data_IF_907695442765
#
_entry.id   IF_907695442765
#
_cell.length_a   1.000
_cell.length_b   1.000
_cell.length_c   1.000
_cell.angle_alpha   90.00
_cell.angle_beta   90.00
_cell.angle_gamma   90.00
#
_symmetry.space_group_name_H-M   'P 1'
#
loop_
_entity.id
_entity.type
_entity.pdbx_description
1 polymer ?
#
# COMPACT_ATOMS: atom_id res chain seq x y z
N UNK A 1 -19.56 11.39 32.92
CA UNK A 1 -19.57 10.77 31.76
C UNK A 1 -18.82 11.30 30.93
N UNK A 2 -17.19 10.95 30.72
CA UNK A 2 -16.43 11.19 29.65
C UNK A 2 -15.61 9.70 29.54
N UNK A 3 -15.55 9.61 28.27
CA UNK A 3 -15.61 8.56 27.29
C UNK A 3 -14.07 7.89 27.82
N UNK A 4 -14.17 6.42 27.71
CA UNK A 4 -13.09 5.69 27.63
C UNK A 4 -11.80 6.06 26.18
N UNK A 5 -10.84 6.72 26.17
CA UNK A 5 -9.89 6.68 25.50
C UNK A 5 -8.46 5.57 26.30
N UNK A 6 -8.49 4.30 26.15
CA UNK A 6 -7.26 3.66 26.66
C UNK A 6 -5.73 4.80 25.82
N UNK A 7 -5.58 5.27 26.53
CA UNK A 7 -3.57 6.11 26.01
C UNK A 7 -3.25 4.91 24.97
N UNK A 8 -2.84 4.82 24.22
CA UNK A 8 -1.81 4.27 22.95
C UNK A 8 -0.76 3.21 24.00
N UNK A 9 -0.25 3.51 25.39
CA UNK A 9 0.84 2.86 26.11
C UNK A 9 0.19 2.10 26.80
N UNK A 10 -0.87 1.49 26.87
CA UNK A 10 -1.51 0.15 27.52
C UNK A 10 -1.47 -0.87 26.51
N UNK A 11 -0.32 -0.54 25.24
CA UNK A 11 -0.48 -1.78 24.77
C UNK A 11 1.25 -2.69 24.75
N UNK A 12 1.43 -1.97 25.87
CA UNK A 12 3.09 -2.76 26.91
C UNK A 12 2.45 -3.74 27.22
N UNK A 13 2.33 -4.85 27.12
CA UNK A 13 1.82 -6.40 27.15
C UNK A 13 0.97 -7.46 26.44
N UNK A 14 0.19 -7.18 25.37
CA UNK A 14 -0.20 -8.19 24.54
C UNK A 14 0.81 -8.68 23.78
N UNK A 15 1.82 -8.33 23.56
CA UNK A 15 2.88 -9.46 22.56
C UNK A 15 4.08 -9.96 23.45
N UNK A 16 4.15 -10.18 24.65
CA UNK A 16 5.09 -10.99 25.79
C UNK A 16 4.16 -12.52 26.02
N UNK A 17 2.84 -11.91 25.96
CA UNK A 17 1.86 -13.24 26.13
C UNK A 17 2.10 -13.90 25.36
N UNK A 18 1.97 -13.52 23.63
CA UNK A 18 2.05 -14.33 22.82
C UNK A 18 3.20 -15.37 22.49
N UNK A 19 4.31 -14.59 22.92
CA UNK A 19 5.57 -15.10 22.94
C UNK A 19 6.19 -16.11 24.23
N UNK A 20 5.41 -16.06 25.10
CA UNK A 20 5.62 -17.50 25.72
C UNK A 20 4.64 -18.05 26.03
N UNK A 21 4.04 -18.72 24.87
CA UNK A 21 2.78 -19.56 24.51
C UNK A 21 3.65 -20.79 23.30
N UNK A 22 4.17 -20.03 22.56
CA UNK A 22 4.77 -20.31 21.43
C UNK A 22 3.72 -20.36 20.12
N UNK A 23 2.75 -20.03 20.16
CA UNK A 23 2.20 -20.13 18.80
C UNK A 23 0.91 -19.04 18.48
N UNK A 24 1.01 -17.81 18.86
CA UNK A 24 0.12 -17.23 18.78
C UNK A 24 1.01 -16.31 17.75
N UNK A 25 0.29 -15.89 16.45
CA UNK A 25 0.68 -14.76 15.54
C UNK A 25 -0.83 -13.66 16.16
N UNK A 26 0.02 -12.64 16.23
CA UNK A 26 -0.94 -11.10 17.07
C UNK A 26 -2.53 -11.46 16.65
N UNK A 27 -3.08 -11.88 16.67
CA UNK A 27 -4.99 -11.20 16.57
C UNK A 27 -5.06 -10.14 15.66
N UNK A 28 -4.67 -9.13 15.82
CA UNK A 28 -4.42 -7.55 15.12
C UNK A 28 -3.42 -7.73 13.54
N UNK A 29 -2.82 -8.96 13.68
CA UNK A 29 -1.61 -9.16 12.55
C UNK A 29 -2.77 -10.05 11.78
N UNK A 30 -3.14 -11.22 12.48
CA UNK A 30 -3.65 -11.91 11.71
C UNK A 30 -4.91 -11.29 11.12
N UNK A 31 -5.98 -10.80 11.51
CA UNK A 31 -6.67 -10.36 10.78
C UNK A 31 -6.33 -8.66 9.75
N UNK A 32 -4.88 -8.36 9.84
CA UNK A 32 -4.67 -7.53 8.97
C UNK A 32 -4.22 -7.91 7.79
N UNK A 33 -3.28 -9.69 8.03
CA UNK A 33 -3.05 -10.27 6.91
C UNK A 33 -4.29 -10.64 6.19
N UNK A 34 -5.32 -11.19 7.08
CA UNK A 34 -6.70 -12.06 6.43
C UNK A 34 -6.84 -10.74 5.98
N UNK A 35 -7.38 -9.55 6.00
CA UNK A 35 -8.15 -8.40 5.18
C UNK A 35 -7.57 -7.89 4.06
N UNK A 36 -6.14 -8.21 4.28
CA UNK A 36 -4.96 -8.21 2.87
C UNK A 36 -5.09 -9.36 2.18
N UNK A 37 -5.12 -10.57 2.15
CA UNK A 37 -5.77 -11.57 1.44
C UNK A 37 -6.88 -11.46 0.49
N UNK A 38 -8.13 -11.05 1.49
CA UNK A 38 -9.31 -10.75 0.62
C UNK A 38 -9.18 -9.68 -0.55
N UNK A 39 -8.45 -8.82 -0.04
CA UNK A 39 -8.29 -7.48 -0.77
C UNK A 39 -7.57 -7.87 -2.43
N UNK A 40 -6.61 -8.72 -2.13
CA UNK A 40 -5.57 -9.28 -3.39
C UNK A 40 -6.42 -10.31 -4.23
N UNK A 41 -7.43 -11.06 -3.35
CA UNK A 41 -8.50 -12.20 -4.13
C UNK A 41 -9.34 -11.34 -5.18
N UNK A 42 -10.10 -10.38 -4.61
CA UNK A 42 -10.56 -9.05 -4.82
C UNK A 42 -10.23 -8.75 -6.31
N UNK A 43 -8.98 -7.69 -5.82
CA UNK A 43 -8.38 -7.37 -6.65
C UNK A 43 -7.37 -7.81 -7.25
N UNK A 44 -6.50 -8.25 -8.00
CA UNK A 44 -5.32 -8.95 -8.20
C UNK A 44 -4.38 -8.15 -8.66
N UNK A 45 -5.22 -7.39 -9.43
CA UNK A 45 -4.64 -6.32 -9.91
C UNK A 45 -4.10 -4.96 -8.86
N UNK A 46 -4.35 -4.88 -8.24
CA UNK A 46 -4.50 -3.69 -7.16
C UNK A 46 -3.10 -3.93 -5.99
N UNK A 47 -2.46 -3.36 -6.14
CA UNK A 47 -1.91 -3.16 -4.55
C UNK A 47 -1.96 -1.85 -3.95
N UNK A 48 -1.82 -1.90 -2.83
CA UNK A 48 -1.63 -0.52 -1.70
C UNK A 48 -0.29 0.14 -1.90
N UNK A 49 -0.78 1.70 -1.93
CA UNK A 49 0.65 2.64 -1.77
C UNK A 49 1.50 2.31 -0.51
N UNK A 50 2.58 1.79 -0.64
CA UNK A 50 3.55 2.18 0.47
C UNK A 50 3.94 3.34 0.95
N UNK A 51 3.16 4.26 1.84
CA UNK A 51 3.00 4.90 2.40
C UNK A 51 4.57 5.65 3.21
N UNK A 52 5.18 4.45 3.79
CA UNK A 52 6.49 4.98 3.98
C UNK A 52 7.60 4.64 2.93
N UNK A 53 7.25 4.42 2.06
CA UNK A 53 7.89 4.78 0.53
C UNK A 53 7.59 5.85 -0.16
N UNK A 54 6.95 6.52 0.39
CA UNK A 54 6.73 7.70 0.03
C UNK A 54 7.64 9.01 -0.67
N UNK A 55 8.14 8.89 -1.85
CA UNK A 55 9.02 10.48 -1.88
C UNK A 55 8.12 11.43 -1.71
N UNK A 56 9.18 12.75 -1.97
CA UNK A 56 8.95 14.07 -1.68
C UNK A 56 9.06 14.49 -3.93
N UNK A 57 7.95 15.20 -4.30
CA UNK A 57 7.57 15.36 -5.18
C UNK A 57 8.95 15.77 -6.12
N UNK A 58 9.59 15.50 -7.24
CA UNK A 58 10.72 15.80 -7.62
C UNK A 58 11.88 14.72 -7.61
N UNK A 59 11.89 14.36 -6.68
CA UNK A 59 13.11 12.98 -6.14
C UNK A 59 12.76 12.10 -7.35
N UNK A 60 14.20 11.43 -7.27
CA UNK A 60 14.15 10.30 -8.54
C UNK A 60 13.65 9.16 -7.38
N UNK A 61 13.20 7.67 -8.02
CA UNK A 61 13.03 6.96 -7.43
C UNK A 61 14.10 6.17 -7.28
N UNK A 62 14.65 5.39 -6.01
CA UNK A 62 15.89 4.64 -5.53
C UNK A 62 15.48 3.28 -6.34
N UNK A 63 14.12 2.51 -5.98
CA UNK A 63 13.95 1.94 -6.91
C UNK A 63 12.07 1.64 -7.79
N UNK A 64 12.33 1.17 -8.21
CA UNK A 64 11.02 0.88 -9.03
C UNK A 64 10.07 0.59 -8.15
N UNK A 65 8.52 0.87 -8.34
CA UNK A 65 7.39 1.29 -7.44
C UNK A 65 6.83 -0.09 -7.77
N UNK A 66 6.98 -1.49 -7.27
CA UNK A 66 5.84 -2.48 -7.24
C UNK A 66 6.30 -3.19 -8.36
N UNK A 67 5.92 -4.57 -9.02
CA UNK A 67 6.17 -5.35 -9.88
C UNK A 67 6.24 -5.01 -10.96
N UNK A 68 5.26 -4.45 -11.49
CA UNK A 68 4.84 -3.90 -12.96
C UNK A 68 6.06 -2.66 -13.60
N UNK A 69 6.36 -1.79 -12.32
CA UNK A 69 7.75 -1.25 -12.87
C UNK A 69 8.95 -1.73 -13.12
N UNK A 70 8.93 -2.61 -12.65
CA UNK A 70 10.64 -3.80 -13.18
C UNK A 70 9.92 -4.08 -15.10
N UNK A 71 8.84 -3.88 -15.57
CA UNK A 71 8.51 -3.91 -16.67
C UNK A 71 8.03 -2.85 -17.55
N UNK A 72 8.38 -1.55 -16.82
CA UNK A 72 7.62 -0.09 -17.62
C UNK A 72 6.38 -0.49 -18.00
N UNK A 73 5.51 -1.49 -17.44
CA UNK A 73 3.85 -1.43 -17.26
C UNK A 73 3.25 -0.25 -16.51
N UNK A 74 3.65 0.56 -15.87
CA UNK A 74 3.65 1.46 -14.52
C UNK A 74 2.63 2.38 -15.39
N UNK A 75 3.61 2.87 -16.12
CA UNK A 75 3.38 4.17 -17.15
C UNK A 75 2.19 4.33 -18.55
N UNK A 76 1.06 4.99 -18.27
CA UNK A 76 0.72 5.08 -19.21
C UNK A 76 0.69 6.56 -19.67
N UNK A 77 1.31 6.19 -21.22
CA UNK A 77 1.12 7.71 -22.04
C UNK A 77 0.21 8.31 -22.73
N UNK A 78 -0.02 9.48 -22.58
CA UNK A 78 -1.53 10.03 -23.07
C UNK A 78 -0.70 9.77 -25.12
N UNK A 79 -2.01 9.60 -25.71
CA UNK A 79 -2.01 9.70 -27.44
C UNK A 79 -1.32 11.18 -27.14
N UNK A 80 -0.60 11.12 -28.42
CA UNK A 80 -0.10 12.95 -28.97
C UNK A 80 -1.62 12.91 -29.65
N UNK A 81 -1.55 14.74 -29.28
CA UNK A 81 -2.71 15.50 -29.64
C UNK A 81 -2.58 15.51 -31.36
N UNK A 82 -3.63 14.90 -32.09
CA UNK A 82 -3.82 15.31 -33.51
C UNK A 82 -3.36 16.16 -33.94
N UNK A 83 -2.70 16.95 -34.24
CA UNK A 83 -2.43 18.23 -34.64
C UNK A 83 -3.18 18.41 -35.94
N UNK A 84 -4.77 18.69 -36.14
CA UNK A 84 -5.08 19.00 -37.51
C UNK A 84 -4.66 19.12 -38.36
N UNK A 85 -4.14 18.58 -39.75
CA UNK A 85 -3.67 19.27 -40.59
C UNK A 85 -4.62 20.36 -41.22
N UNK A 86 -4.27 21.16 -41.33
CA UNK A 86 -4.39 22.77 -41.51
C UNK A 86 -4.56 22.78 -43.16
N UNK A 87 -5.78 22.08 -43.65
CA UNK A 87 -5.88 21.94 -45.29
C UNK A 87 -5.58 23.69 -45.96
N UNK A 88 -4.35 23.44 -46.13
CA UNK A 88 -4.06 24.49 -47.50
C UNK A 88 -4.80 23.59 -48.35
N UNK A 89 -5.63 24.66 -48.81
CA UNK A 89 -6.52 23.83 -50.49
C UNK A 89 -7.85 24.73 -50.72
#
# INVERSE_FOLDING_TARGET
MNEERPDGVMMIGLHKLAAQRGDGLVPELYDLLLRNAERRRDYPNVSEFPLWEARMPGQEPEKPLGLEAANGNNVVAFAPVRTGTKGKG
#
